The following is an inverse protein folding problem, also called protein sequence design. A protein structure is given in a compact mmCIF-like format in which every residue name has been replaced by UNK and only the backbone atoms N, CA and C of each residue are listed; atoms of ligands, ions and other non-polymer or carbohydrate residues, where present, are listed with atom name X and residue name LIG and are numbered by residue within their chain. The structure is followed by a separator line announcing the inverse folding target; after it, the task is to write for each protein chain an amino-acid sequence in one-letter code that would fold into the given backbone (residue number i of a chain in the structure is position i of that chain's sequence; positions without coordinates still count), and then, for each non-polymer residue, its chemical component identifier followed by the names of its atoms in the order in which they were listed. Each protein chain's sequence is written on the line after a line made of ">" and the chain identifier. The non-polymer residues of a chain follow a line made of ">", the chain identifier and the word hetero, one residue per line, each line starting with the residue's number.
data_IF_685581700471
#
_entry.id   IF_685581700471
#
_cell.length_a   1.000
_cell.length_b   1.000
_cell.length_c   1.000
_cell.angle_alpha   90.00
_cell.angle_beta   90.00
_cell.angle_gamma   90.00
#
_symmetry.space_group_name_H-M   'P 1'
#
loop_
_entity.id
_entity.type
_entity.pdbx_description
1 polymer ?
#
# COMPACT_ATOMS: atom_id res chain seq x y z
N UNK A 1 12.50 33.77 -14.61
CA UNK A 1 12.63 32.46 -14.32
C UNK A 1 11.26 31.74 -13.97
N UNK A 2 10.82 31.85 -13.22
CA UNK A 2 9.28 31.45 -13.16
C UNK A 2 8.50 31.39 -14.73
N UNK A 3 8.26 32.85 -14.98
CA UNK A 3 7.62 32.40 -16.43
C UNK A 3 8.22 31.53 -16.97
N UNK A 4 10.10 31.39 -17.48
CA UNK A 4 10.83 30.35 -18.28
C UNK A 4 10.19 29.23 -17.85
N UNK A 5 9.95 28.77 -16.66
CA UNK A 5 10.10 27.39 -16.46
C UNK A 5 8.49 26.52 -16.30
N UNK A 6 7.56 27.76 -15.85
CA UNK A 6 6.66 27.55 -16.51
C UNK A 6 6.07 27.11 -17.79
N UNK A 7 6.42 27.81 -18.64
CA UNK A 7 6.75 27.67 -20.19
C UNK A 7 7.14 26.06 -20.78
N UNK A 8 8.45 25.91 -20.24
CA UNK A 8 8.81 24.84 -20.36
C UNK A 8 8.19 23.72 -19.83
N UNK A 9 7.57 23.71 -18.60
CA UNK A 9 6.61 22.72 -17.71
C UNK A 9 5.29 22.86 -18.52
N UNK A 10 4.90 23.57 -19.31
CA UNK A 10 3.80 23.30 -20.11
C UNK A 10 4.21 22.69 -21.48
N UNK A 11 5.08 23.25 -22.40
CA UNK A 11 5.78 22.58 -23.40
C UNK A 11 5.89 20.99 -23.09
N UNK A 12 6.55 20.18 -21.80
CA UNK A 12 7.10 19.00 -21.64
C UNK A 12 5.45 18.32 -21.23
N UNK A 13 4.60 18.92 -20.66
CA UNK A 13 3.34 18.06 -20.48
C UNK A 13 2.61 17.85 -22.20
N UNK A 14 2.52 19.03 -22.68
CA UNK A 14 2.06 19.01 -24.12
C UNK A 14 2.89 18.03 -24.80
N UNK A 15 4.34 17.60 -25.18
CA UNK A 15 4.74 16.44 -25.54
C UNK A 15 4.82 15.27 -25.16
N UNK A 16 4.76 15.19 -23.41
CA UNK A 16 4.18 14.02 -22.97
C UNK A 16 3.23 13.53 -23.49
N UNK A 17 2.10 14.03 -23.47
CA UNK A 17 0.68 13.49 -24.01
C UNK A 17 0.72 13.60 -25.42
N UNK A 18 1.03 14.51 -26.33
CA UNK A 18 1.01 14.36 -27.51
C UNK A 18 2.00 14.11 -28.45
N UNK A 19 2.53 12.80 -28.48
CA UNK A 19 3.71 12.58 -29.08
C UNK A 19 4.39 12.72 -30.39
N UNK A 20 3.55 13.35 -30.84
CA UNK A 20 3.29 14.22 -32.65
C UNK A 20 3.99 15.49 -32.50
N UNK A 21 3.84 15.74 -31.20
CA UNK A 21 4.61 17.21 -31.13
C UNK A 21 6.60 17.53 -30.72
N UNK A 22 6.68 15.65 -30.90
CA UNK A 22 8.72 15.29 -30.56
C UNK A 22 8.75 15.99 -32.13
N UNK A 23 9.72 16.32 -31.70
CA UNK A 23 10.84 16.39 -33.05
C UNK A 23 11.89 15.07 -32.77
N UNK A 24 12.56 14.82 -34.47
CA UNK A 24 13.39 13.39 -33.86
C UNK A 24 14.53 13.60 -33.44
N UNK A 25 15.09 14.70 -32.98
CA UNK A 25 16.17 15.28 -31.97
C UNK A 25 15.69 15.62 -30.90
N UNK A 26 14.31 15.23 -30.49
CA UNK A 26 14.34 15.76 -28.95
C UNK A 26 15.32 15.57 -28.10
N UNK A 27 15.30 16.97 -27.50
CA UNK A 27 16.68 16.79 -26.40
C UNK A 27 16.07 15.83 -24.83
N UNK A 28 14.74 16.06 -24.99
CA UNK A 28 14.32 15.32 -23.76
C UNK A 28 13.93 13.57 -23.98
N UNK A 29 12.85 13.67 -24.90
CA UNK A 29 12.16 12.16 -24.87
C UNK A 29 12.85 11.23 -25.87
N UNK A 30 14.04 12.53 -26.39
CA UNK A 30 15.06 11.63 -27.55
C UNK A 30 16.24 10.94 -26.92
N UNK A 31 16.38 11.01 -25.83
CA UNK A 31 17.84 10.92 -24.89
C UNK A 31 17.13 9.92 -23.81
N UNK A 32 17.61 8.85 -23.76
CA UNK A 32 16.88 7.41 -22.72
C UNK A 32 17.15 8.32 -21.11
N UNK A 33 18.21 9.00 -20.78
CA UNK A 33 18.16 9.11 -19.34
C UNK A 33 17.89 10.39 -19.14
N UNK A 34 17.64 11.05 -19.87
CA UNK A 34 17.07 12.85 -19.66
C UNK A 34 15.49 12.96 -18.86
N UNK A 35 14.65 11.95 -20.36
CA UNK A 35 13.28 12.25 -19.34
C UNK A 35 13.02 11.43 -18.22
N UNK A 36 13.68 10.59 -17.78
CA UNK A 36 13.37 9.87 -15.88
C UNK A 36 14.05 11.20 -15.32
N UNK A 37 15.03 11.76 -15.61
CA UNK A 37 15.74 12.90 -14.82
C UNK A 37 14.99 13.68 -14.51
N UNK A 38 14.59 14.39 -15.83
CA UNK A 38 13.44 15.13 -15.93
C UNK A 38 12.13 15.19 -15.33
N UNK A 39 11.91 13.84 -15.07
CA UNK A 39 11.04 13.14 -14.28
C UNK A 39 10.32 13.31 -12.93
N UNK A 40 11.63 12.33 -12.33
CA UNK A 40 12.14 12.68 -10.80
C UNK A 40 12.82 14.16 -10.68
N UNK A 41 13.32 15.09 -10.97
CA UNK A 41 12.97 16.53 -10.53
C UNK A 41 11.84 17.27 -10.41
N UNK A 42 10.85 17.16 -11.03
CA UNK A 42 9.71 17.53 -11.49
C UNK A 42 8.32 17.46 -9.88
N UNK A 43 9.46 15.92 -9.32
CA UNK A 43 8.57 15.63 -8.22
C UNK A 43 9.33 15.61 -7.09
N UNK A 44 10.57 16.73 -6.81
CA UNK A 44 11.21 16.90 -6.08
C UNK A 44 10.27 18.40 -5.25
N UNK A 45 10.18 18.74 -4.41
CA UNK A 45 9.30 19.64 -3.33
C UNK A 45 10.13 20.98 -3.16
N UNK A 46 11.37 20.78 -3.69
CA UNK A 46 12.57 22.23 -3.75
C UNK A 46 12.18 22.53 -5.25
N UNK A 47 11.50 22.41 -5.91
CA UNK A 47 11.25 22.19 -7.57
C UNK A 47 10.01 22.35 -7.88
N UNK A 48 8.96 23.20 -7.35
CA UNK A 48 7.58 22.96 -7.25
C UNK A 48 7.11 24.52 -7.83
N UNK A 49 6.17 24.81 -9.00
CA UNK A 49 5.56 25.57 -9.61
C UNK A 49 4.19 25.75 -9.14
N UNK A 50 3.84 26.83 -8.35
CA UNK A 50 2.09 26.94 -8.26
C UNK A 50 1.60 26.00 -9.69
N UNK A 51 0.68 25.62 -9.22
CA UNK A 51 -0.15 25.06 -10.63
C UNK A 51 -1.35 26.10 -11.17
N UNK A 52 -1.78 27.00 -10.71
CA UNK A 52 -2.65 28.28 -10.92
C UNK A 52 -1.57 29.40 -12.22
N UNK A 53 -0.05 29.09 -11.99
CA UNK A 53 0.38 29.69 -12.83
C UNK A 53 0.63 29.04 -14.60
N UNK A 54 -0.09 27.41 -14.26
CA UNK A 54 0.30 27.30 -15.46
C UNK A 54 -1.31 27.33 -15.96
N UNK A 55 -2.49 27.24 -15.23
CA UNK A 55 -3.50 27.34 -15.69
C UNK A 55 -3.92 29.04 -15.82
N UNK A 56 -3.16 29.72 -15.50
CA UNK A 56 -3.65 31.46 -16.23
C UNK A 56 -2.91 31.29 -17.60
N UNK A 57 -1.39 30.47 -17.66
CA UNK A 57 -0.67 31.00 -18.98
C UNK A 57 -1.40 29.95 -20.24
N UNK A 58 -1.75 28.84 -19.78
CA UNK A 58 -2.81 27.86 -20.73
C UNK A 58 -3.73 28.66 -21.10
N UNK A 59 -4.83 29.40 -19.98
CA UNK A 59 -5.81 30.43 -20.92
C UNK A 59 -5.48 31.68 -21.68
N UNK A 60 -4.32 31.65 -21.46
CA UNK A 60 -4.03 33.03 -22.44
C UNK A 60 -3.50 32.54 -23.94
N UNK A 61 -3.48 30.94 -24.04
CA UNK A 61 -2.89 30.37 -25.20
C UNK A 61 -4.24 30.03 -25.78
N UNK A 62 -5.50 29.21 -24.92
CA UNK A 62 -6.44 29.22 -25.55
C UNK A 62 -7.58 29.42 -24.60
N UNK A 63 -8.79 30.40 -24.83
CA UNK A 63 -9.39 30.83 -23.93
C UNK A 63 -11.15 29.82 -23.98
N UNK A 64 -10.89 28.99 -24.32
CA UNK A 64 -11.67 27.32 -24.27
C UNK A 64 -11.29 26.69 -23.18
N UNK A 65 -9.96 26.94 -23.22
CA UNK A 65 -9.62 25.81 -22.57
C UNK A 65 -8.94 25.58 -20.67
N UNK A 66 -10.04 26.30 -20.37
CA UNK A 66 -10.11 25.98 -18.54
C UNK A 66 -10.14 24.78 -18.08
N UNK A 67 -9.06 24.52 -17.28
CA UNK A 67 -8.78 23.26 -16.99
C UNK A 67 -7.66 22.01 -17.63
N UNK A 68 -7.54 22.71 -18.55
CA UNK A 68 -6.36 21.67 -19.73
C UNK A 68 -5.14 21.45 -19.10
N UNK A 69 -4.22 22.70 -18.27
CA UNK A 69 -3.01 22.16 -18.00
C UNK A 69 -2.85 21.49 -16.25
N UNK A 70 -4.02 21.40 -15.73
CA UNK A 70 -5.02 20.67 -14.44
C UNK A 70 -5.06 19.44 -14.77
N UNK A 71 -5.41 19.07 -16.23
CA UNK A 71 -5.59 17.68 -16.59
C UNK A 71 -4.03 16.89 -17.20
N UNK A 72 -3.58 17.65 -18.10
CA UNK A 72 -2.41 17.12 -18.57
C UNK A 72 -1.59 17.19 -17.26
N UNK A 73 -1.60 17.70 -16.22
CA UNK A 73 -0.88 17.60 -15.23
C UNK A 73 -1.22 16.35 -13.83
N UNK A 74 -2.67 15.68 -14.44
CA UNK A 74 -3.23 15.01 -13.68
C UNK A 74 -2.73 13.51 -14.39
N UNK A 75 -2.86 13.44 -16.02
CA UNK A 75 -2.83 12.42 -16.67
C UNK A 75 -1.04 11.89 -16.51
N UNK A 76 -0.23 13.11 -16.21
CA UNK A 76 0.84 13.06 -16.02
C UNK A 76 1.49 12.23 -15.05
N UNK A 77 0.73 12.73 -13.99
CA UNK A 77 1.34 12.51 -12.67
C UNK A 77 0.42 11.07 -12.10
N UNK A 78 -0.77 10.42 -12.86
CA UNK A 78 -0.91 9.44 -12.78
C UNK A 78 -0.17 8.59 -13.27
N UNK A 79 0.52 8.79 -14.26
CA UNK A 79 1.03 7.62 -15.65
C UNK A 79 2.25 7.32 -14.37
N UNK A 80 3.16 8.25 -14.31
CA UNK A 80 4.12 8.39 -13.38
C UNK A 80 3.99 7.24 -11.84
N UNK A 81 2.86 7.59 -11.36
CA UNK A 81 2.56 6.68 -9.95
C UNK A 81 1.85 5.21 -10.75
N UNK A 82 1.53 4.93 -11.38
CA UNK A 82 1.57 3.56 -11.86
C UNK A 82 2.88 2.63 -12.43
N UNK A 83 3.51 3.46 -13.03
CA UNK A 83 4.86 3.50 -13.37
C UNK A 83 5.43 2.92 -12.24
N UNK A 84 6.10 4.19 -11.13
CA UNK A 84 7.15 3.74 -10.43
C UNK A 84 6.36 2.95 -9.19
N UNK A 85 4.93 2.88 -8.80
CA UNK A 85 4.72 2.00 -7.77
C UNK A 85 4.24 0.57 -8.29
N UNK A 86 3.69 0.55 -9.65
CA UNK A 86 3.04 -0.55 -10.68
C UNK A 86 1.95 -0.81 -9.75
N UNK A 87 0.86 0.06 -9.60
CA UNK A 87 -0.25 0.33 -9.44
C UNK A 87 -0.85 0.56 -10.43
N UNK A 88 -2.07 0.41 -10.91
CA UNK A 88 -2.85 0.90 -11.93
C UNK A 88 -3.87 1.67 -11.62
N UNK A 89 -3.60 2.83 -11.28
CA UNK A 89 -3.97 4.30 -10.87
C UNK A 89 -5.39 4.67 -11.58
N UNK A 90 -5.33 4.20 -13.29
CA UNK A 90 -6.24 4.75 -14.07
C UNK A 90 -7.80 3.97 -13.71
N UNK A 91 -7.67 2.75 -13.28
CA UNK A 91 -8.69 2.30 -12.83
C UNK A 91 -9.51 2.72 -11.73
N UNK A 92 -9.24 3.58 -10.80
CA UNK A 92 -9.40 4.47 -9.97
C UNK A 92 -10.64 5.80 -10.78
N UNK A 93 -9.99 6.22 -11.91
CA UNK A 93 -10.21 7.41 -12.90
C UNK A 93 -11.27 6.90 -14.02
N UNK A 94 -11.88 5.75 -14.45
CA UNK A 94 -12.37 4.85 -15.58
C UNK A 94 -13.59 5.27 -14.76
N UNK A 95 -14.45 5.40 -15.83
CA UNK A 95 -16.00 5.55 -15.87
C UNK A 95 -17.15 5.03 -14.73
N UNK A 96 -17.85 5.91 -14.29
CA UNK A 96 -18.18 5.09 -12.85
C UNK A 96 -19.40 4.02 -12.93
N UNK A 97 -19.61 3.91 -14.42
CA UNK A 97 -20.72 3.02 -15.11
C UNK A 97 -20.12 1.15 -14.98
N UNK A 98 -19.04 0.95 -14.60
CA UNK A 98 -18.08 0.15 -14.85
C UNK A 98 -17.23 -0.90 -13.78
N UNK A 99 -17.82 -0.16 -12.29
CA UNK A 99 -17.82 -0.64 -10.93
C UNK A 99 -18.92 -0.46 -9.91
N UNK A 100 -19.72 -1.74 -9.81
CA UNK A 100 -20.09 -1.41 -8.91
C UNK A 100 -19.33 -1.53 -7.18
N UNK A 101 -20.26 -0.93 -6.79
CA UNK A 101 -19.61 -0.75 -5.31
C UNK A 101 -18.12 0.02 -4.73
N UNK A 102 -16.97 0.35 -5.68
CA UNK A 102 -15.47 1.43 -5.76
C UNK A 102 -16.04 2.80 -5.53
N UNK A 103 -15.89 3.26 -4.44
CA UNK A 103 -15.35 5.17 -4.36
C UNK A 103 -14.66 5.60 -5.27
N UNK A 104 -15.23 5.83 -6.66
CA UNK A 104 -15.37 6.86 -7.47
C UNK A 104 -14.26 7.67 -7.33
N UNK A 105 -13.61 8.75 -7.21
CA UNK A 105 -13.10 9.79 -7.30
C UNK A 105 -12.50 10.12 -8.87
N UNK A 106 -13.78 11.59 -9.05
CA UNK A 106 -13.04 12.08 -10.21
C UNK A 106 -11.54 13.32 -10.28
N UNK A 107 -10.95 12.86 -10.77
CA UNK A 107 -9.74 13.29 -10.82
C UNK A 107 -9.79 15.07 -11.02
N UNK A 108 -10.62 15.05 -11.79
CA UNK A 108 -10.55 16.76 -12.18
C UNK A 108 -11.12 17.82 -11.10
N UNK A 109 -11.83 17.16 -10.02
CA UNK A 109 -12.36 17.83 -8.72
C UNK A 109 -11.38 17.55 -7.06
N UNK A 110 -9.98 16.97 -7.66
CA UNK A 110 -8.60 16.34 -6.90
C UNK A 110 -8.28 18.01 -6.90
N UNK A 111 -7.74 18.50 -6.19
CA UNK A 111 -6.80 20.54 -6.10
C UNK A 111 -6.01 19.81 -5.40
N UNK A 112 -4.80 20.93 -5.82
CA UNK A 112 -4.19 20.68 -5.55
C UNK A 112 -3.12 22.32 -5.75
N UNK A 113 -1.70 22.86 -4.82
CA UNK A 113 -1.56 23.68 -4.74
C UNK A 113 -0.03 23.64 -6.32
N UNK A 114 0.50 22.29 -6.09
CA UNK A 114 1.32 22.20 -7.26
C UNK A 114 1.35 20.84 -7.27
N UNK A 115 2.51 20.10 -8.36
CA UNK A 115 2.10 18.78 -9.03
C UNK A 115 2.48 17.97 -7.35
N UNK A 116 3.21 18.17 -6.49
CA UNK A 116 4.15 17.11 -5.64
C UNK A 116 2.81 17.54 -4.51
N UNK A 117 1.94 18.15 -3.88
CA UNK A 117 0.73 18.37 -3.72
C UNK A 117 -0.60 17.69 -3.98
N UNK A 118 -0.58 17.91 -5.81
CA UNK A 118 -1.75 17.61 -6.27
C UNK A 118 -1.48 15.93 -6.25
N UNK A 119 -0.38 14.97 -6.39
CA UNK A 119 -0.19 13.96 -6.32
C UNK A 119 -0.76 13.54 -5.11
N UNK A 120 0.02 14.10 -4.15
CA UNK A 120 -0.36 13.79 -2.80
C UNK A 120 -1.81 13.27 -2.31
N UNK A 121 -3.10 14.38 -2.89
CA UNK A 121 -4.43 15.02 -2.74
C UNK A 121 -5.05 13.43 -3.76
N UNK A 122 -4.14 13.23 -4.95
CA UNK A 122 -4.75 11.96 -5.65
C UNK A 122 -4.40 10.82 -4.75
N UNK A 123 -3.47 10.92 -4.55
CA UNK A 123 -3.06 9.23 -3.69
C UNK A 123 -4.26 8.86 -2.73
N UNK A 124 -4.44 9.87 -2.35
CA UNK A 124 -5.61 9.77 -0.47
C UNK A 124 -6.49 10.23 -0.70
N UNK A 125 -7.13 11.23 -1.89
CA UNK A 125 -8.62 11.07 -1.71
C UNK A 125 -9.38 9.91 -1.85
N UNK A 126 -9.16 8.69 -1.97
CA UNK A 126 -9.93 7.11 -2.16
C UNK A 126 -10.50 7.44 -0.82
N UNK A 127 -9.34 7.45 0.26
CA UNK A 127 -8.92 6.82 1.30
C UNK A 127 -10.06 8.00 2.43
N UNK A 128 -9.94 9.17 1.92
CA UNK A 128 -10.75 10.29 3.21
C UNK A 128 -12.20 10.03 2.86
N UNK A 129 -12.70 9.35 1.99
CA UNK A 129 -13.60 9.36 1.48
C UNK A 129 -14.28 8.42 2.48
N UNK A 130 -13.95 6.89 2.74
CA UNK A 130 -14.10 6.08 3.44
C UNK A 130 -13.92 6.75 5.29
N UNK A 131 -13.75 8.18 5.57
CA UNK A 131 -14.36 8.67 6.96
C UNK A 131 -13.80 8.02 8.06
N UNK A 132 -12.62 6.49 8.00
CA UNK A 132 -12.03 6.60 9.19
C UNK A 132 -11.08 7.43 9.93
N UNK A 133 -11.56 7.80 10.84
CA UNK A 133 -11.11 8.67 11.76
C UNK A 133 -10.00 7.70 12.95
N UNK A 134 -9.02 8.41 12.58
CA UNK A 134 -8.12 8.18 13.41
C UNK A 134 -8.21 7.58 15.16
N UNK A 135 -7.37 6.95 15.53
CA UNK A 135 -7.74 6.51 16.92
C UNK A 135 -6.49 6.84 17.84
N UNK A 136 -6.31 6.71 18.70
CA UNK A 136 -4.88 6.54 19.15
C UNK A 136 -4.32 5.56 19.41
N UNK A 137 -3.09 5.22 18.86
CA UNK A 137 -2.05 4.30 18.87
C UNK A 137 -1.98 3.42 20.05
N UNK A 138 -2.48 2.96 20.27
CA UNK A 138 -2.83 1.74 21.46
C UNK A 138 -1.81 0.31 21.21
N UNK A 139 -1.33 0.12 20.11
CA UNK A 139 -0.84 -0.81 20.02
C UNK A 139 0.58 -0.65 18.89
N UNK A 140 1.28 -1.64 18.95
CA UNK A 140 2.27 -1.33 17.93
C UNK A 140 2.20 -2.60 17.08
N UNK A 141 1.95 -2.53 15.65
CA UNK A 141 2.06 -3.38 14.96
C UNK A 141 3.07 -4.67 14.87
N UNK A 142 2.65 -6.06 14.87
CA UNK A 142 3.84 -7.20 14.47
C UNK A 142 4.19 -7.14 13.53
N UNK A 143 5.84 -7.31 13.47
CA UNK A 143 6.21 -7.85 11.97
C UNK A 143 5.72 -8.28 11.12
N UNK A 144 5.77 -8.60 9.74
CA UNK A 144 5.31 -9.88 9.21
C UNK A 144 5.85 -10.90 9.45
N UNK A 145 7.29 -10.90 9.84
CA UNK A 145 7.64 -12.51 10.81
C UNK A 145 6.98 -12.75 11.54
N UNK A 146 6.50 -12.06 12.46
CA UNK A 146 5.84 -12.26 13.65
C UNK A 146 4.59 -13.06 13.23
N UNK A 147 3.92 -11.94 12.65
CA UNK A 147 2.80 -12.50 12.00
C UNK A 147 2.55 -13.88 11.73
N UNK A 148 3.60 -14.02 10.30
CA UNK A 148 3.52 -15.26 9.62
C UNK A 148 3.66 -16.41 11.11
N UNK A 149 5.02 -16.35 11.89
CA UNK A 149 5.21 -17.44 12.97
C UNK A 149 4.26 -17.60 14.01
N UNK A 150 2.90 -16.46 13.85
CA UNK A 150 1.68 -16.50 14.64
C UNK A 150 0.52 -17.45 13.89
N UNK A 151 0.83 -18.03 12.67
CA UNK A 151 0.14 -18.11 11.24
C UNK A 151 -1.10 -17.90 10.92
N UNK A 152 -0.61 -16.18 10.63
CA UNK A 152 -1.10 -15.42 9.74
C UNK A 152 -0.81 -15.51 8.35
N UNK A 153 -1.73 -15.08 7.53
CA UNK A 153 -1.87 -15.28 6.30
C UNK A 153 -1.12 -13.47 5.77
N UNK A 154 -0.20 -14.08 4.71
CA UNK A 154 -0.19 -12.83 4.09
C UNK A 154 -0.38 -12.73 2.72
N UNK A 155 -1.61 -11.62 2.11
CA UNK A 155 -1.87 -11.67 0.76
C UNK A 155 -1.52 -10.66 0.39
N UNK A 156 -1.02 -10.74 -1.47
CA UNK A 156 -1.41 -9.39 -2.20
C UNK A 156 -2.48 -8.98 -2.95
N UNK A 157 -2.63 -7.83 -2.67
CA UNK A 157 -4.51 -7.44 -3.09
C UNK A 157 -3.95 -7.04 -4.20
N UNK A 158 -4.66 -7.20 -5.21
CA UNK A 158 -4.69 -6.51 -7.16
C UNK A 158 -6.08 -5.68 -7.32
N UNK A 159 -7.05 -6.32 -6.28
CA UNK A 159 -8.04 -5.96 -6.47
C UNK A 159 -8.64 -4.29 -6.53
N UNK A 160 -7.64 -3.66 -5.29
CA UNK A 160 -7.67 -2.30 -4.58
C UNK A 160 -6.65 -1.59 -5.37
N UNK A 161 -6.89 -0.70 -6.19
CA UNK A 161 -5.65 -0.06 -6.36
C UNK A 161 -4.89 1.04 -5.49
N UNK A 162 -5.17 1.21 -4.28
CA UNK A 162 -5.33 2.26 -3.35
C UNK A 162 -4.06 1.43 -2.95
N UNK A 163 -3.05 2.08 -3.24
CA UNK A 163 -1.72 2.26 -2.63
C UNK A 163 -1.48 1.92 -0.75
N UNK A 164 -2.69 2.71 -0.38
CA UNK A 164 -2.59 2.68 1.49
C UNK A 164 -3.67 2.09 1.85
N UNK A 165 -4.30 1.12 1.41
CA UNK A 165 -5.61 0.56 1.62
C UNK A 165 -5.04 -1.15 2.20
N UNK A 166 -4.58 -1.04 3.37
CA UNK A 166 -4.18 -1.92 4.07
C UNK A 166 -4.62 -2.32 5.34
N UNK A 167 -5.62 -4.05 5.01
CA UNK A 167 -6.14 -4.79 5.88
C UNK A 167 -5.88 -5.54 6.39
N UNK A 168 -6.38 -5.98 7.53
CA UNK A 168 -6.12 -6.86 8.63
C UNK A 168 -7.99 -7.81 8.85
N UNK A 169 -8.17 -8.95 8.05
CA UNK A 169 -9.61 -10.16 8.41
C UNK A 169 -9.00 -10.82 8.97
N UNK A 170 -9.70 -10.61 10.75
CA UNK A 170 -9.62 -11.60 11.52
C UNK A 170 -11.37 -12.35 11.41
N UNK A 171 -11.37 -13.67 10.50
CA UNK A 171 -12.43 -14.42 10.59
C UNK A 171 -12.58 -15.03 10.74
N UNK A 172 -13.39 -15.33 12.20
CA UNK A 172 -14.08 -16.58 13.18
C UNK A 172 -14.84 -17.28 12.41
N UNK A 173 -14.52 -18.86 11.68
CA UNK A 173 -15.17 -18.93 10.53
C UNK A 173 -15.84 -20.04 11.50
N UNK A 174 -17.38 -19.56 11.65
CA UNK A 174 -18.30 -20.22 12.63
C UNK A 174 -18.35 -21.14 10.95
N UNK A 175 -18.21 -22.74 11.05
CA UNK A 175 -18.38 -23.82 9.49
C UNK A 175 -19.47 -24.85 10.84
N UNK A 176 -21.03 -24.20 10.22
CA UNK A 176 -21.96 -24.83 10.43
C UNK A 176 -22.59 -25.02 12.19
N UNK A 177 -22.21 -23.77 12.44
CA UNK A 177 -22.87 -23.21 14.29
C UNK A 177 -22.01 -24.02 14.95
N UNK A 178 -20.54 -24.56 14.83
CA UNK A 178 -19.46 -25.06 15.63
C UNK A 178 -18.22 -24.03 15.69
N UNK A 179 -17.99 -23.46 16.60
CA UNK A 179 -17.37 -22.63 16.65
C UNK A 179 -15.58 -22.92 16.27
N UNK A 180 -15.17 -23.00 14.47
CA UNK A 180 -14.37 -23.48 14.99
C UNK A 180 -13.04 -23.15 15.22
N UNK A 181 -12.22 -23.76 15.80
CA UNK A 181 -11.29 -23.36 16.52
C UNK A 181 -9.69 -22.94 15.60
N UNK A 182 -10.23 -22.58 14.54
CA UNK A 182 -9.10 -21.96 13.63
C UNK A 182 -9.61 -20.37 13.28
N UNK A 183 -8.69 -20.00 14.19
CA UNK A 183 -8.63 -18.26 13.97
C UNK A 183 -7.70 -18.00 12.81
N UNK A 184 -8.04 -17.54 11.42
CA UNK A 184 -7.24 -17.23 10.42
C UNK A 184 -7.42 -15.72 10.49
N UNK A 185 -6.20 -15.15 10.73
CA UNK A 185 -5.76 -13.59 10.33
C UNK A 185 -5.08 -13.73 8.83
N UNK A 186 -5.97 -12.98 8.39
CA UNK A 186 -4.80 -13.02 6.84
C UNK A 186 -5.23 -10.88 6.85
N UNK A 187 -3.76 -10.44 6.67
CA UNK A 187 -3.09 -9.60 6.53
C UNK A 187 -3.11 -9.45 4.68
N UNK A 188 -3.83 -8.08 4.32
CA UNK A 188 -4.23 -8.10 2.95
C UNK A 188 -3.16 -6.98 2.58
N UNK A 189 -2.11 -6.59 1.69
CA UNK A 189 -1.41 -5.17 1.29
C UNK A 189 -1.55 -5.31 -0.32
N UNK A 190 -2.18 -3.68 -0.32
CA UNK A 190 -2.07 -3.80 -1.65
C UNK A 190 -0.36 -3.61 -2.49
N UNK A 191 -0.17 -4.55 -3.90
CA UNK A 191 0.98 -4.64 -4.35
C UNK A 191 1.46 -3.49 -4.99
N UNK A 192 2.56 -3.36 -4.48
CA UNK A 192 3.66 -2.07 -4.78
C UNK A 192 4.97 -2.93 -5.41
N UNK A 193 5.40 -2.16 -6.29
CA UNK A 193 6.56 -2.08 -6.98
C UNK A 193 7.50 -1.42 -5.99
N UNK A 194 8.83 -1.49 -5.59
CA UNK A 194 9.89 -0.89 -5.34
C UNK A 194 11.07 -0.60 -6.51
N UNK A 195 11.27 0.83 -6.77
CA UNK A 195 12.24 0.83 -7.14
C UNK A 195 13.35 2.16 -7.21
N UNK A 196 14.77 2.82 -7.58
CA UNK A 196 15.58 3.53 -7.27
C UNK A 196 14.41 4.79 -6.99
N UNK A 197 13.66 5.33 -7.62
CA UNK A 197 12.78 6.60 -7.53
C UNK A 197 11.23 6.40 -6.97
N UNK A 198 11.76 5.40 -6.01
CA UNK A 198 10.20 4.66 -5.12
C UNK A 198 10.66 5.86 -3.76
N UNK A 199 11.88 5.85 -3.26
CA UNK A 199 12.19 6.60 -1.95
C UNK A 199 12.06 7.92 -2.74
N UNK A 200 12.71 8.52 -3.53
CA UNK A 200 12.88 10.03 -4.01
C UNK A 200 10.79 10.67 -3.66
N UNK A 201 10.24 9.81 -4.81
CA UNK A 201 8.94 10.00 -4.80
C UNK A 201 8.25 10.06 -2.85
N UNK A 202 8.58 9.18 -2.19
CA UNK A 202 7.93 8.74 -0.84
C UNK A 202 8.74 9.85 -0.14
N UNK A 203 9.38 10.31 -0.23
CA UNK A 203 10.13 11.60 0.85
C UNK A 203 9.56 12.92 0.35
N UNK A 204 9.42 13.09 -0.54
CA UNK A 204 8.51 13.81 -1.02
C UNK A 204 7.28 14.40 -0.78
N UNK A 205 6.41 13.23 -0.66
CA UNK A 205 5.15 12.75 -0.44
C UNK A 205 5.45 13.00 1.34
N UNK A 206 5.91 12.84 1.78
CA UNK A 206 6.58 12.63 3.39
C UNK A 206 6.67 14.32 3.58
N UNK A 207 7.18 14.59 2.80
CA UNK A 207 7.92 16.48 3.31
C UNK A 207 6.24 17.26 3.12
N UNK A 208 5.68 17.40 2.20
CA UNK A 208 4.51 17.77 1.90
C UNK A 208 3.64 17.71 2.91
N UNK A 209 3.43 16.26 3.58
CA UNK A 209 2.17 15.93 4.66
C UNK A 209 3.14 17.06 5.95
N UNK A 210 4.38 16.90 5.96
CA UNK A 210 5.04 17.54 7.30
C UNK A 210 5.41 18.83 7.42
N UNK A 211 4.97 20.14 5.94
CA UNK A 211 5.33 21.18 5.79
C UNK A 211 3.95 21.69 5.73
N UNK A 212 3.08 20.93 5.45
CA UNK A 212 1.51 21.65 5.17
C UNK A 212 0.79 21.43 6.45
N UNK A 213 1.14 20.88 7.80
CA UNK A 213 0.42 20.37 8.99
C UNK A 213 -0.92 19.85 7.72
N UNK A 214 -1.22 18.99 7.02
CA UNK A 214 -1.87 18.22 6.69
C UNK A 214 -2.54 17.64 7.92
N UNK A 215 -4.43 18.03 7.60
CA UNK A 215 -5.15 17.51 9.20
C UNK A 215 -4.83 15.59 8.65
N UNK A 216 -4.71 15.34 7.88
CA UNK A 216 -4.66 13.55 7.42
C UNK A 216 -3.16 13.36 6.79
N UNK A 217 -2.63 13.36 7.47
CA UNK A 217 -0.86 13.00 7.54
C UNK A 217 -0.95 11.13 6.54
N UNK A 218 -1.57 10.75 5.85
CA UNK A 218 -1.93 9.23 5.54
C UNK A 218 -0.51 8.74 4.90
N UNK A 219 -0.10 9.28 4.52
CA UNK A 219 1.22 8.79 3.46
C UNK A 219 2.61 8.70 5.14
N UNK A 220 2.39 9.46 6.19
CA UNK A 220 3.22 9.79 7.02
C UNK A 220 3.03 8.31 7.85
N UNK A 221 1.62 8.07 7.90
CA UNK A 221 1.15 6.77 8.55
C UNK A 221 1.31 5.25 7.97
N UNK A 222 1.31 5.72 6.98
CA UNK A 222 1.56 4.73 5.87
C UNK A 222 3.12 4.17 5.75
N UNK A 223 3.96 5.02 5.90
CA UNK A 223 5.99 4.75 6.02
C UNK A 223 6.06 4.39 7.39
N UNK A 224 5.14 4.37 8.48
CA UNK A 224 5.23 4.45 9.64
C UNK A 224 4.97 2.71 9.62
N UNK A 225 3.25 2.69 9.62
CA UNK A 225 3.32 1.41 9.76
C UNK A 225 3.83 0.08 8.92
N UNK A 226 4.17 0.56 7.32
CA UNK A 226 5.69 -0.04 6.68
C UNK A 226 6.57 -0.40 7.76
N UNK A 227 7.01 0.46 8.35
CA UNK A 227 8.25 0.47 9.02
C UNK A 227 8.43 -0.94 10.67
N UNK A 228 6.94 -1.17 11.46
CA UNK A 228 6.88 -1.52 11.60
C UNK A 228 6.40 -3.15 10.87
N UNK A 229 5.78 -3.15 9.91
CA UNK A 229 5.83 -4.46 9.44
C UNK A 229 7.33 -4.95 8.95
N UNK A 230 8.01 -3.87 8.41
CA UNK A 230 9.30 -4.22 7.98
C UNK A 230 10.10 -4.09 8.90
N UNK A 231 10.68 -5.01 10.14
CA UNK A 231 11.70 -4.53 11.02
C UNK A 231 13.50 -4.97 10.45
N UNK A 232 13.12 -6.15 9.25
CA UNK A 232 14.48 -6.99 9.06
C UNK A 232 14.33 -7.42 7.73
N UNK A 233 15.27 -7.73 7.05
CA UNK A 233 15.34 -8.53 5.90
C UNK A 233 14.81 -9.81 5.98
N UNK A 234 14.34 -10.48 6.70
CA UNK A 234 13.29 -11.58 6.86
C UNK A 234 11.77 -10.99 6.29
N UNK A 235 11.73 -9.87 7.16
CA UNK A 235 10.14 -9.13 6.89
C UNK A 235 9.83 -8.74 5.18
N UNK A 236 10.99 -8.50 4.66
CA UNK A 236 10.97 -7.96 3.30
C UNK A 236 10.93 -9.58 2.29
N UNK A 237 11.67 -10.32 2.76
CA UNK A 237 11.58 -11.56 1.82
C UNK A 237 10.29 -12.39 1.86
N UNK A 238 9.92 -11.94 2.74
CA UNK A 238 8.45 -12.52 2.92
C UNK A 238 7.94 -12.26 1.94
N UNK A 239 7.76 -10.44 2.05
CA UNK A 239 6.64 -9.93 0.92
C UNK A 239 6.80 -10.06 -0.43
N UNK A 240 8.02 -10.05 -0.45
CA UNK A 240 8.59 -10.53 -2.10
C UNK A 240 8.20 -11.64 -2.52
N UNK A 241 8.26 -12.72 -1.56
CA UNK A 241 8.14 -14.15 -2.02
C UNK A 241 6.42 -14.61 -1.59
N UNK A 242 5.91 -13.83 -0.99
CA UNK A 242 4.50 -13.36 -1.30
C UNK A 242 3.79 -12.51 -2.28
N UNK A 243 4.45 -11.85 -3.21
CA UNK A 243 4.25 -11.40 -4.29
C UNK A 243 3.58 -9.85 -4.23
N UNK A 244 3.76 -9.41 -3.12
CA UNK A 244 3.42 -8.16 -2.43
C UNK A 244 4.29 -7.11 -2.85
N UNK A 245 5.58 -7.35 -2.84
CA UNK A 245 6.49 -6.46 -3.03
C UNK A 245 7.41 -7.18 -4.38
N UNK A 246 7.46 -6.15 -5.60
CA UNK A 246 8.16 -6.15 -6.42
C UNK A 246 9.26 -5.62 -6.16
N UNK A 247 10.71 -6.53 -5.81
CA UNK A 247 11.58 -5.35 -5.41
C UNK A 247 12.64 -5.60 -6.98
N UNK A 248 12.69 -3.83 -7.52
CA UNK A 248 13.30 -4.03 -8.33
C UNK A 248 14.54 -3.14 -7.96
N UNK A 249 15.17 -2.88 -6.51
CA UNK A 249 16.40 -2.77 -6.22
C UNK A 249 17.69 -3.42 -6.46
N UNK A 250 18.78 -3.06 -6.38
CA UNK A 250 19.86 -3.63 -7.07
C UNK A 250 20.30 -4.42 -5.69
N UNK A 251 20.49 -3.82 -4.53
CA UNK A 251 20.03 -4.36 -3.22
C UNK A 251 19.94 -5.66 -2.44
N UNK A 252 18.86 -6.21 -3.41
CA UNK A 252 18.03 -7.18 -3.05
C UNK A 252 16.97 -6.74 -1.58
N UNK A 253 16.29 -7.70 -0.49
CA UNK A 253 15.59 -7.38 0.04
C UNK A 253 16.44 -7.03 1.51
N UNK A 254 17.38 -6.71 1.48
CA UNK A 254 18.35 -5.79 2.85
C UNK A 254 18.71 -4.42 2.10
N UNK A 255 18.54 -4.31 1.16
CA UNK A 255 18.37 -2.80 0.82
C UNK A 255 16.48 -2.33 0.42
N UNK A 256 15.90 -3.01 0.47
CA UNK A 256 14.36 -3.06 0.28
C UNK A 256 13.91 -2.64 2.10
N UNK A 257 14.66 -3.27 3.00
CA UNK A 257 14.26 -3.49 4.50
C UNK A 257 14.66 -2.33 4.73
N UNK A 258 16.29 -1.67 4.42
CA UNK A 258 17.15 -0.65 4.69
C UNK A 258 16.14 0.65 4.42
N UNK A 259 15.96 0.79 3.07
CA UNK A 259 15.36 2.11 2.35
C UNK A 259 13.63 2.11 3.28
N UNK A 260 13.02 1.41 3.44
CA UNK A 260 11.49 1.60 4.12
C UNK A 260 12.35 2.14 5.97
N UNK A 261 12.94 1.56 6.30
CA UNK A 261 13.49 2.31 7.35
C UNK A 261 14.20 3.52 7.46
N UNK A 262 14.84 3.70 6.76
CA UNK A 262 15.71 4.94 6.49
C UNK A 262 14.28 6.20 6.21
N UNK A 263 13.05 5.66 5.48
CA UNK A 263 12.05 6.23 5.44
C UNK A 263 11.45 6.99 6.41
N UNK A 264 10.95 5.98 7.64
CA UNK A 264 10.65 6.56 8.37
C UNK A 264 10.93 7.35 9.69
N UNK A 265 12.60 7.59 9.42
CA UNK A 265 13.18 8.86 10.41
C UNK A 265 12.91 10.15 10.09
N UNK A 266 12.58 10.95 11.46
CA UNK A 266 12.69 12.23 11.13
C UNK A 266 10.91 12.89 11.30
N UNK A 267 10.33 11.30 10.87
CA UNK A 267 8.46 11.84 10.39
C UNK A 267 7.87 11.74 12.34
N UNK A 268 7.54 13.08 12.29
CA UNK A 268 6.65 13.58 13.22
C UNK A 268 5.06 13.08 13.17
N UNK A 269 4.68 12.71 13.63
CA UNK A 269 3.20 11.84 13.80
C UNK A 269 2.62 11.85 15.57
N UNK A 270 1.51 12.25 15.49
CA UNK A 270 0.52 12.18 16.65
C UNK A 270 0.15 11.11 16.66
N UNK A 271 0.52 10.51 17.61
CA UNK A 271 -0.42 8.75 18.11
C UNK A 271 -1.21 9.70 18.46
N UNK A 272 -2.32 10.21 18.81
CA UNK A 272 -3.67 10.28 18.95
C UNK A 272 -4.71 10.34 18.10
N UNK A 273 -4.04 10.05 16.66
CA UNK A 273 -4.62 10.24 15.42
C UNK A 273 -4.15 9.08 14.34
N UNK A 274 -3.76 8.03 14.83
CA UNK A 274 -2.75 7.61 14.05
C UNK A 274 -4.02 6.75 12.71
N UNK A 275 -4.11 6.79 11.54
CA UNK A 275 -4.95 5.94 10.99
C UNK A 275 -5.20 4.34 11.02
N UNK A 276 -3.83 3.67 11.17
CA UNK A 276 -4.29 2.40 11.46
C UNK A 276 -4.26 1.86 12.46
N UNK A 277 -4.75 2.64 13.56
CA UNK A 277 -4.60 2.54 14.67
C UNK A 277 -5.21 1.11 15.25
N UNK A 278 -6.37 0.57 14.53
CA UNK A 278 -7.38 -0.36 14.60
C UNK A 278 -6.71 -1.78 14.03
N UNK A 279 -6.15 -1.27 12.96
CA UNK A 279 -5.11 -2.40 12.31
C UNK A 279 -4.22 -2.94 13.37
N UNK A 280 -3.91 -1.91 13.49
CA UNK A 280 -2.66 -1.94 14.45
C UNK A 280 -3.03 -3.29 15.85
N UNK A 281 -4.10 -3.02 16.37
CA UNK A 281 -4.90 -3.64 17.96
C UNK A 281 -4.99 -4.76 17.65
N UNK A 282 -5.89 -5.12 16.42
CA UNK A 282 -6.12 -6.57 15.54
C UNK A 282 -5.00 -7.34 15.18
N UNK A 283 -4.50 -7.13 14.66
CA UNK A 283 -2.83 -7.23 14.45
C UNK A 283 -2.39 -8.13 15.52
N UNK A 284 -2.14 -7.15 16.82
CA UNK A 284 -1.64 -7.34 18.32
C UNK A 284 -2.41 -8.46 19.14
N UNK A 285 -3.54 -8.44 18.83
CA UNK A 285 -4.46 -9.42 19.60
C UNK A 285 -4.60 -10.49 19.00
N UNK A 286 -4.15 -10.47 17.47
CA UNK A 286 -4.45 -12.02 16.63
C UNK A 286 -2.99 -12.61 16.96
N UNK A 287 -1.94 -11.95 17.38
CA UNK A 287 -0.71 -12.78 17.30
C UNK A 287 -0.30 -12.54 18.88
N UNK A 288 -1.07 -12.04 20.05
CA UNK A 288 -0.95 -11.79 21.49
C UNK A 288 -1.97 -13.41 21.56
N UNK A 289 -2.42 -13.61 21.01
CA UNK A 289 -3.91 -14.50 21.20
C UNK A 289 -3.38 -16.61 21.67
N UNK A 290 -3.47 -17.50 22.36
CA UNK A 290 -2.56 -18.04 23.17
C UNK A 290 -2.91 -19.74 22.02
N UNK A 291 -3.80 -18.89 20.72
CA UNK A 291 -4.04 -19.74 19.60
C UNK A 291 -2.65 -20.39 18.89
N UNK A 292 -1.92 -18.98 18.40
CA UNK A 292 -0.78 -19.28 17.53
C UNK A 292 0.36 -19.98 18.45
N UNK A 293 0.55 -19.84 20.15
CA UNK A 293 1.33 -21.00 20.62
C UNK A 293 1.21 -21.89 20.50
N UNK A 294 -0.17 -22.48 20.82
CA UNK A 294 -0.38 -23.67 20.97
C UNK A 294 -0.57 -24.33 19.76
N UNK A 295 -0.58 -23.81 18.37
CA UNK A 295 -0.67 -24.48 17.02
C UNK A 295 0.95 -24.75 16.47
N UNK A 296 1.69 -23.51 17.03
CA UNK A 296 3.28 -23.43 16.76
C UNK A 296 3.85 -25.03 17.63
N UNK A 297 3.47 -25.29 18.75
CA UNK A 297 3.95 -26.01 19.64
C UNK A 297 3.36 -27.50 19.35
N UNK A 298 2.25 -27.40 19.00
CA UNK A 298 1.33 -28.66 18.42
C UNK A 298 2.00 -29.09 17.21
N UNK A 299 2.18 -28.10 16.13
CA UNK A 299 2.70 -28.32 14.58
C UNK A 299 4.08 -29.17 15.09
N UNK A 300 5.16 -28.55 15.90
CA UNK A 300 6.96 -28.59 16.35
C UNK A 300 6.99 -29.89 17.29
N UNK A 301 5.45 -30.61 18.26
CA UNK A 301 5.89 -31.53 18.79
C UNK A 301 5.49 -32.73 17.90
N UNK A 302 3.64 -32.97 17.65
CA UNK A 302 3.43 -33.82 16.88
C UNK A 302 3.21 -34.23 15.07
N UNK A 303 3.54 -33.35 14.43
CA UNK A 303 3.56 -32.91 12.78
C UNK A 303 4.73 -32.77 12.25
N UNK A 304 6.05 -32.76 13.25
CA UNK A 304 7.50 -33.08 13.08
C UNK A 304 7.75 -33.79 11.77
N UNK A 305 7.30 -35.21 11.94
CA UNK A 305 7.22 -36.39 11.57
C UNK A 305 6.36 -36.90 10.98
N UNK A 306 6.28 -37.78 9.57
CA UNK A 306 5.57 -38.20 9.11
C UNK A 306 4.90 -39.77 10.25
N UNK A 307 6.09 -39.49 10.80
CA UNK A 307 5.42 -40.91 11.46
C UNK A 307 4.65 -40.46 12.91
N UNK A 308 5.28 -39.40 13.62
CA UNK A 308 4.29 -38.55 14.42
C UNK A 308 2.96 -38.32 14.37
N UNK A 309 2.93 -37.70 13.00
CA UNK A 309 1.54 -37.64 12.11
C UNK A 309 0.35 -38.78 12.11
N UNK A 310 1.20 -39.77 11.80
CA UNK A 310 0.80 -41.09 11.61
C UNK A 310 0.31 -41.96 12.83
N UNK A 311 1.05 -41.74 13.98
CA UNK A 311 0.61 -41.91 15.60
C UNK A 311 -0.72 -40.99 16.12
N UNK A 312 -0.45 -39.55 16.15
CA UNK A 312 -1.70 -38.82 16.42
C UNK A 312 -2.87 -38.88 15.61
N UNK A 313 -3.19 -39.50 14.29
CA UNK A 313 -4.06 -39.65 13.63
C UNK A 313 -4.86 -41.23 14.10
N UNK A 314 -3.84 -42.40 14.50
CA UNK A 314 -3.97 -43.06 14.78
C UNK A 314 -4.42 -42.98 16.53
N UNK A 315 -4.54 -42.41 17.29
CA UNK A 315 -4.52 -42.29 18.54
C UNK A 315 -6.65 -41.69 18.59
N UNK A 316 -6.54 -40.23 17.88
CA UNK A 316 -7.57 -39.97 17.48
C UNK A 316 -8.76 -41.21 16.90
N UNK A 317 -8.27 -42.15 15.92
CA UNK A 317 -9.55 -42.91 15.72
C UNK A 317 -9.57 -44.00 16.67
N UNK A 318 -8.72 -43.92 17.70
CA UNK A 318 -8.84 -45.09 18.84
C UNK A 318 -9.89 -44.29 19.91
N UNK A 319 -9.91 -43.19 20.23
CA UNK A 319 -10.28 -42.66 21.10
C UNK A 319 -11.77 -42.40 20.70
N UNK A 320 -12.28 -42.04 18.84
CA UNK A 320 -13.26 -42.27 18.88
C UNK A 320 -14.13 -43.78 18.47
N UNK A 321 -13.79 -44.55 18.63
CA UNK A 321 -13.76 -45.87 18.26
C UNK A 321 -14.24 -46.89 20.13
N UNK A 322 -13.51 -45.81 21.29
CA UNK A 322 -13.62 -46.37 22.47
C UNK A 322 -15.10 -45.55 22.67
N UNK A 323 -14.91 -44.16 22.28
CA UNK A 323 -16.44 -43.32 22.30
C UNK A 323 -17.66 -43.87 22.12
N UNK A 324 -17.44 -44.89 20.85
CA UNK A 324 -18.99 -45.35 20.31
C UNK A 324 -19.04 -46.72 21.26
N UNK A 325 -18.03 -47.18 20.84
CA UNK A 325 -18.18 -48.48 21.95
C UNK A 325 -18.94 -47.92 23.57
N UNK A 326 -18.12 -46.60 24.64
CA UNK A 326 -18.98 -46.76 25.75
C UNK A 326 -20.16 -46.09 25.38
N UNK A 327 -20.90 -45.29 24.42
CA UNK A 327 -22.06 -45.11 24.23
C UNK A 327 -23.09 -46.24 24.00
N UNK A 328 -22.46 -47.30 23.19
CA UNK A 328 -23.21 -48.35 22.68
C UNK A 328 -23.38 -49.38 23.91
N UNK A 329 -22.18 -49.65 24.87
CA UNK A 329 -22.68 -50.21 25.97
C UNK A 329 -23.57 -49.74 27.41
N UNK A 330 -23.98 -48.63 27.40
CA UNK A 330 -24.51 -47.42 28.02
C UNK A 330 -25.82 -47.51 27.81
N UNK A 331 -26.63 -47.71 26.30
CA UNK A 331 -27.56 -47.82 25.76
C UNK A 331 -27.76 -48.89 25.09
N UNK A 332 -27.75 -50.22 25.71
CA UNK A 332 -27.81 -51.89 24.97
C UNK A 332 -29.52 -51.17 24.53
N UNK A 333 -29.50 -51.66 23.07
CA UNK A 333 -31.02 -51.72 22.77
C UNK A 333 -32.23 -53.11 23.57
#
# INVERSE_FOLDING_TARGET
>A
MVLVDAIFLIEFLLRYSHGDLRDENDCIFGIPMMFPDVKNDLLMLENQLPLFILEDLFSLYNRESGGVAKLLSIQFLIDQVSCSFGVELKQHFVDPSQVEGQHFVDPSQVEGQHFVDLLRNLLVAPLLKEKLKGETLSAIAPSIEKLHLAGGKIHGETSNPNLFAIRFDDNWILKNGIPCILKNGTLKIPKLRIEDSTELILRNLIAIEQCSMSKDPIICHYVILMDMLVDSPKDAELLVKHKIVENALLGGDDELSSMINRLSRGIVCDTDDFYYSALCEKMGKFCNSNWPKWMKNLRSKYFNTPWATLSVVAAVVLLIFTAIQTIFSVYPR
#
